data_IF_782591349134
#
_entry.id   IF_782591349134
#
_cell.length_a   1.000
_cell.length_b   1.000
_cell.length_c   1.000
_cell.angle_alpha   90.00
_cell.angle_beta   90.00
_cell.angle_gamma   90.00
#
_symmetry.space_group_name_H-M   'P 1'
#
loop_
_entity.id
_entity.type
_entity.pdbx_description
1 polymer ?
#
# COMPACT_ATOMS: atom_id res chain seq x y z
N UNK A 1 0.13 -0.46 -13.55
CA UNK A 1 1.49 -0.77 -12.58
C UNK A 1 0.90 -1.66 -11.44
N UNK A 2 1.65 -2.68 -10.57
CA UNK A 2 0.76 -3.18 -9.75
C UNK A 2 0.59 -2.51 -8.37
N UNK A 3 -0.62 -2.49 -8.15
CA UNK A 3 -0.68 -1.78 -6.88
C UNK A 3 -0.87 -2.41 -5.35
N UNK A 4 -0.51 -2.33 -4.85
CA UNK A 4 -0.65 -2.97 -3.11
C UNK A 4 -1.55 -2.71 -2.35
N UNK A 5 -2.67 -2.77 -2.02
CA UNK A 5 -3.75 -2.52 -0.94
C UNK A 5 -3.18 -2.70 0.48
N UNK A 6 -2.67 -1.59 1.39
CA UNK A 6 -2.10 -1.55 2.70
C UNK A 6 -3.28 -1.34 3.50
N UNK A 7 -3.05 -2.26 4.57
CA UNK A 7 -3.37 -2.05 5.75
C UNK A 7 -2.50 -1.44 6.88
N UNK A 8 -2.77 0.08 7.28
CA UNK A 8 -2.30 0.85 8.37
C UNK A 8 -2.45 0.71 9.55
N UNK A 9 -1.96 0.82 11.00
CA UNK A 9 -2.44 0.57 12.46
C UNK A 9 -2.67 2.43 12.80
N UNK A 10 -3.47 2.75 11.76
CA UNK A 10 -4.20 3.68 12.16
C UNK A 10 -5.97 3.68 12.64
N UNK A 11 -6.65 4.54 12.96
CA UNK A 11 -7.87 4.73 13.49
C UNK A 11 -8.74 4.96 12.23
N UNK A 12 -8.29 4.38 10.99
CA UNK A 12 -9.33 3.86 9.53
C UNK A 12 -9.52 3.07 8.81
N UNK A 13 -11.24 2.03 9.04
CA UNK A 13 -11.48 1.30 8.71
C UNK A 13 -11.45 1.28 6.97
N UNK A 14 -10.08 1.44 6.42
CA UNK A 14 -9.84 1.23 5.06
C UNK A 14 -8.30 0.80 4.33
N UNK A 15 -8.14 0.42 3.81
CA UNK A 15 -7.10 -0.01 3.20
C UNK A 15 -6.24 1.65 2.43
N UNK A 16 -5.11 1.27 2.31
CA UNK A 16 -4.48 2.51 1.45
C UNK A 16 -3.51 1.80 0.35
N UNK A 17 -3.74 2.27 -0.99
CA UNK A 17 -3.00 2.30 -2.03
C UNK A 17 -1.87 3.00 -2.26
N UNK A 18 -0.85 1.94 -2.79
CA UNK A 18 0.64 2.05 -3.02
C UNK A 18 1.10 1.66 -4.36
N UNK A 19 1.20 2.15 -4.97
CA UNK A 19 2.42 1.59 -6.14
C UNK A 19 3.45 1.06 -6.17
N UNK A 20 3.62 0.00 -6.62
CA UNK A 20 5.05 -1.23 -6.61
C UNK A 20 5.78 -0.40 -7.48
N UNK A 21 7.18 -0.42 -6.83
CA UNK A 21 8.41 0.06 -7.57
C UNK A 21 8.49 -1.15 -8.65
N UNK A 22 9.14 -1.23 -9.87
CA UNK A 22 9.95 -2.17 -11.11
C UNK A 22 10.55 -3.11 -10.30
N UNK A 23 10.25 -4.54 -10.55
CA UNK A 23 10.85 -5.71 -10.07
C UNK A 23 10.95 -6.02 -8.30
N UNK A 24 9.91 -5.28 -7.84
CA UNK A 24 9.47 -5.42 -6.62
C UNK A 24 7.99 -6.39 -6.43
N UNK A 25 8.04 -7.78 -5.68
CA UNK A 25 7.01 -8.34 -5.46
C UNK A 25 6.83 -8.63 -3.88
N UNK A 26 5.32 -8.25 -3.80
CA UNK A 26 4.59 -8.28 -2.54
C UNK A 26 3.27 -9.44 -2.27
N UNK A 27 2.90 -9.65 -1.65
CA UNK A 27 2.18 -11.17 -1.22
C UNK A 27 1.00 -10.43 -0.06
N UNK A 28 -0.03 -10.94 -0.21
CA UNK A 28 -0.37 -10.43 1.24
C UNK A 28 -0.26 -10.88 2.24
N UNK A 29 -0.52 -10.56 3.41
CA UNK A 29 -0.12 -10.73 5.04
C UNK A 29 1.90 -10.47 4.70
N UNK A 30 2.36 -10.07 3.65
CA UNK A 30 3.74 -9.40 4.15
C UNK A 30 3.35 -7.59 4.91
N UNK A 31 4.33 -8.07 5.68
CA UNK A 31 4.77 -6.29 6.19
C UNK A 31 5.42 -5.28 5.26
N UNK A 32 4.86 -4.20 5.21
CA UNK A 32 5.81 -3.08 4.12
C UNK A 32 6.01 -1.84 4.54
N UNK A 33 6.71 -1.74 4.58
CA UNK A 33 7.30 0.72 4.76
C UNK A 33 6.94 0.94 3.76
N UNK A 34 5.93 2.02 4.08
CA UNK A 34 4.88 2.94 3.11
C UNK A 34 5.46 4.30 3.61
N UNK A 35 5.44 5.56 2.73
CA UNK A 35 5.30 6.38 3.31
C UNK A 35 3.63 7.21 3.72
N UNK A 36 3.61 8.21 4.30
CA UNK A 36 2.16 7.90 5.26
C UNK A 36 2.00 9.53 6.09
N UNK A 37 1.33 10.41 4.81
CA UNK A 37 1.52 12.13 5.26
C UNK A 37 2.77 12.74 4.70
N UNK A 38 3.04 14.08 5.08
CA UNK A 38 3.90 15.04 4.59
C UNK A 38 5.61 14.46 4.95
N UNK A 39 5.73 13.94 5.73
CA UNK A 39 7.10 13.32 6.28
C UNK A 39 7.29 11.95 7.23
N UNK A 40 6.44 11.01 6.96
CA UNK A 40 6.20 9.86 7.91
C UNK A 40 6.23 8.93 7.04
N UNK A 41 6.90 7.41 7.16
CA UNK A 41 7.11 6.05 6.64
C UNK A 41 6.46 5.46 7.94
N UNK A 42 5.15 4.46 7.74
CA UNK A 42 4.75 3.37 8.74
C UNK A 42 4.93 2.08 8.09
N UNK A 43 4.93 1.11 9.16
CA UNK A 43 5.03 -0.25 8.78
C UNK A 43 3.23 -0.56 8.81
N UNK A 44 2.96 -1.37 7.45
CA UNK A 44 1.62 -1.63 7.24
C UNK A 44 2.00 -3.16 7.08
N UNK A 45 0.46 -3.93 6.91
CA UNK A 45 0.14 -4.91 5.87
C UNK A 45 -0.71 -5.30 4.89
N UNK A 46 -0.06 -5.96 3.98
CA UNK A 46 -0.24 -6.37 2.84
C UNK A 46 -1.41 -7.07 2.60
N UNK A 47 -2.58 -6.20 2.21
CA UNK A 47 -4.09 -7.03 2.46
C UNK A 47 -4.24 -8.00 0.93
N UNK A 48 -4.24 -7.18 -0.19
CA UNK A 48 -3.93 -7.66 -1.57
C UNK A 48 -3.08 -6.81 -2.36
N UNK A 49 -2.30 -7.66 -3.71
CA UNK A 49 -1.99 -7.13 -4.70
C UNK A 49 -2.89 -6.77 -5.91
N UNK A 50 -3.07 -5.76 -6.27
CA UNK A 50 -3.71 -5.84 -7.80
C UNK A 50 -3.45 -4.90 -9.29
N UNK A 51 -4.24 -4.62 -10.23
CA UNK A 51 -3.60 -3.74 -11.02
C UNK A 51 -4.75 -2.73 -11.22
N UNK A 52 -5.52 -2.42 -10.46
CA UNK A 52 -6.41 -1.09 -10.28
C UNK A 52 -6.64 -0.53 -9.34
N UNK A 53 -6.70 0.78 -9.27
CA UNK A 53 -6.77 1.23 -8.02
C UNK A 53 -8.10 2.30 -8.34
N UNK A 54 -9.31 2.36 -7.40
CA UNK A 54 -9.90 3.87 -6.96
C UNK A 54 -9.65 5.12 -7.90
N UNK A 55 -8.34 5.81 -7.28
CA UNK A 55 -7.38 6.72 -7.41
C UNK A 55 -6.73 6.72 -8.83
N UNK A 56 -6.97 7.61 -9.55
CA UNK A 56 -6.05 7.77 -10.67
C UNK A 56 -4.90 7.99 -10.40
N UNK A 57 -3.84 8.12 -11.78
CA UNK A 57 -2.83 8.19 -11.35
C UNK A 57 -2.29 9.52 -11.71
N UNK A 58 -1.56 10.29 -10.38
CA UNK A 58 -1.10 11.77 -10.40
C UNK A 58 -0.03 12.22 -11.03
#
# INVERSE_FOLDING_TARGET
>A
MPVAHVALPVPLPRTFDYLLPEGMTVKAGCRVRVPFGKQQERIGVVVSVSNVSELPLN
#
